data_IF_312613906893
#
_entry.id   IF_312613906893
#
_cell.length_a   1.000
_cell.length_b   1.000
_cell.length_c   1.000
_cell.angle_alpha   90.00
_cell.angle_beta   90.00
_cell.angle_gamma   90.00
#
_symmetry.space_group_name_H-M   'P 1'
#
loop_
_entity.id
_entity.type
_entity.pdbx_description
1 polymer ?
#
# COMPACT_ATOMS: atom_id res chain seq x y z
N UNK A 1 1.78 24.17 39.07
CA UNK A 1 1.30 23.08 39.00
C UNK A 1 0.03 22.72 39.31
N UNK A 2 -0.27 21.68 38.59
CA UNK A 2 -1.81 21.31 37.84
C UNK A 2 -1.85 20.99 36.17
N UNK A 3 -1.17 20.09 36.00
CA UNK A 3 -1.73 18.94 35.82
C UNK A 3 -2.46 18.37 34.47
N UNK A 4 -2.11 17.30 33.82
CA UNK A 4 -2.61 17.14 32.25
C UNK A 4 -4.10 16.51 32.36
N UNK A 5 -4.97 17.56 31.27
CA UNK A 5 -5.96 16.86 30.36
C UNK A 5 -5.60 16.61 28.88
N UNK A 6 -5.04 15.23 28.96
CA UNK A 6 -5.13 14.75 27.20
C UNK A 6 -6.65 14.06 27.55
N UNK A 7 -7.34 14.52 26.73
CA UNK A 7 -8.69 14.20 26.56
C UNK A 7 -8.92 14.09 25.49
N UNK A 8 -8.53 13.03 24.27
CA UNK A 8 -9.26 12.46 22.92
C UNK A 8 -9.44 13.63 22.12
N UNK A 9 -8.52 13.71 21.05
CA UNK A 9 -8.31 14.78 19.89
C UNK A 9 -9.42 13.05 19.16
N UNK A 10 -10.87 13.15 18.36
CA UNK A 10 -11.53 13.07 17.83
C UNK A 10 -10.73 12.61 16.37
N UNK A 11 -9.45 11.25 16.36
CA UNK A 11 -8.88 11.34 14.94
C UNK A 11 -10.13 10.71 14.03
N UNK A 12 -11.12 11.57 13.55
CA UNK A 12 -12.04 11.80 12.76
C UNK A 12 -11.52 12.98 11.81
N UNK A 13 -10.28 12.57 11.34
CA UNK A 13 -10.46 13.51 9.88
C UNK A 13 -10.13 12.33 8.74
N UNK A 14 -11.40 11.57 8.54
CA UNK A 14 -12.35 10.43 7.70
C UNK A 14 -13.44 10.63 7.45
N UNK A 15 -14.01 11.80 7.78
CA UNK A 15 -15.74 12.04 7.40
C UNK A 15 -15.54 13.15 6.28
N UNK A 16 -14.78 12.69 5.33
CA UNK A 16 -14.88 13.76 4.41
C UNK A 16 -16.52 12.81 3.45
N UNK A 17 -17.56 13.66 3.93
CA UNK A 17 -18.80 13.60 2.99
C UNK A 17 -18.64 13.82 1.65
N UNK A 18 -19.23 12.49 0.93
CA UNK A 18 -19.38 12.63 -0.44
C UNK A 18 -18.53 11.94 -1.65
N UNK A 19 -18.67 11.39 -1.77
CA UNK A 19 -18.00 10.73 -3.64
C UNK A 19 -17.50 9.17 -3.10
N UNK A 20 -18.14 8.23 -3.80
CA UNK A 20 -17.79 7.13 -4.00
C UNK A 20 -16.39 6.28 -3.82
N UNK A 21 -15.86 6.35 -2.63
CA UNK A 21 -14.77 5.90 -2.28
C UNK A 21 -14.53 4.89 -1.47
N UNK A 22 -14.12 3.95 -1.87
CA UNK A 22 -13.53 2.68 -1.88
C UNK A 22 -12.67 2.47 -0.40
N UNK A 23 -12.85 2.20 0.82
CA UNK A 23 -12.00 2.07 1.98
C UNK A 23 -10.69 2.04 1.18
N UNK A 24 -9.61 3.17 2.03
CA UNK A 24 -8.20 3.43 2.08
C UNK A 24 -7.37 2.06 1.76
N UNK A 25 -6.77 1.66 1.17
CA UNK A 25 -5.76 0.53 1.63
C UNK A 25 -5.29 0.53 2.69
N UNK A 26 -4.91 -0.14 3.78
CA UNK A 26 -4.79 -0.27 4.63
C UNK A 26 -2.90 -0.75 4.71
N UNK A 27 -2.09 -0.52 5.96
CA UNK A 27 -0.86 -1.54 5.53
C UNK A 27 -0.64 -3.12 5.42
N UNK A 28 -1.94 -3.35 6.66
CA UNK A 28 -1.66 -4.71 6.90
C UNK A 28 -2.32 -5.03 5.79
N UNK A 29 -3.76 -4.95 5.00
CA UNK A 29 -4.50 -5.19 3.93
C UNK A 29 -3.18 -5.34 2.70
N UNK A 30 -2.04 -4.53 2.51
CA UNK A 30 -1.33 -4.63 1.46
C UNK A 30 -0.41 -5.54 1.93
N UNK A 31 0.20 -5.99 2.87
CA UNK A 31 0.98 -7.11 3.02
C UNK A 31 0.56 -8.20 3.52
N UNK A 32 -1.05 -8.29 3.34
CA UNK A 32 -1.44 -9.39 3.68
C UNK A 32 -1.83 -9.64 1.81
N UNK A 33 -1.86 -9.30 1.35
CA UNK A 33 -1.83 -9.14 -0.37
C UNK A 33 -0.69 -10.12 -0.93
N UNK A 34 0.50 -8.93 -0.58
CA UNK A 34 1.54 -9.70 -0.38
C UNK A 34 1.68 -11.02 -0.02
N UNK A 35 1.82 -11.54 1.17
CA UNK A 35 1.90 -13.01 1.77
C UNK A 35 0.77 -13.59 0.81
N UNK A 36 -0.16 -13.59 0.29
CA UNK A 36 -1.04 -14.53 -0.50
C UNK A 36 -0.60 -14.50 -1.60
N UNK A 37 0.49 -13.44 -2.50
CA UNK A 37 1.29 -13.47 -3.40
C UNK A 37 2.79 -14.81 -3.64
N UNK A 38 2.84 -15.05 -1.95
CA UNK A 38 3.86 -16.01 -1.79
C UNK A 38 4.70 -15.48 -1.17
N UNK A 39 5.18 -14.18 -0.68
CA UNK A 39 6.30 -13.65 0.64
C UNK A 39 5.71 -14.03 1.50
N UNK A 40 6.80 -14.30 2.54
CA UNK A 40 7.07 -14.77 3.69
C UNK A 40 6.13 -13.44 4.62
N UNK A 41 5.94 -13.59 5.93
CA UNK A 41 5.54 -12.42 6.29
C UNK A 41 6.13 -11.42 6.88
N UNK A 42 7.65 -11.74 7.18
CA UNK A 42 8.47 -10.62 7.20
C UNK A 42 8.70 -9.49 6.05
N UNK A 43 8.77 -10.26 4.84
CA UNK A 43 8.92 -9.83 3.82
C UNK A 43 8.21 -8.83 2.83
N UNK A 44 6.71 -9.71 3.26
CA UNK A 44 5.44 -8.90 2.82
C UNK A 44 5.26 -7.44 3.65
N UNK A 45 5.56 -7.57 4.94
CA UNK A 45 5.37 -6.75 5.97
C UNK A 45 6.29 -5.49 5.33
N UNK A 46 7.75 -5.39 5.32
CA UNK A 46 8.97 -4.71 4.71
C UNK A 46 8.26 -4.14 2.98
N UNK A 47 7.82 -4.76 2.65
CA UNK A 47 7.22 -4.55 1.19
C UNK A 47 6.23 -3.57 1.19
N UNK A 48 5.21 -3.91 1.68
CA UNK A 48 4.02 -3.34 2.22
C UNK A 48 4.15 -1.54 2.89
N UNK A 49 5.21 -1.59 3.57
CA UNK A 49 5.72 -0.07 4.07
C UNK A 49 6.44 0.50 2.89
N UNK A 50 7.23 -0.04 2.31
CA UNK A 50 7.62 0.28 0.70
C UNK A 50 6.84 0.79 0.18
N UNK A 51 5.57 0.32 -0.28
CA UNK A 51 5.10 0.42 -1.19
C UNK A 51 4.36 1.97 -1.02
N UNK A 52 3.79 1.98 0.65
CA UNK A 52 3.24 3.15 1.23
C UNK A 52 3.96 4.54 1.37
N UNK A 53 5.35 3.79 1.63
CA UNK A 53 6.60 5.05 1.55
C UNK A 53 6.60 5.64 0.63
N UNK A 54 6.68 4.92 -0.40
CA UNK A 54 6.83 5.55 -2.26
C UNK A 54 5.70 6.77 -2.38
N UNK A 55 4.71 6.69 -1.67
CA UNK A 55 3.67 7.59 -2.05
C UNK A 55 3.24 7.07 -3.67
N UNK A 56 2.12 5.57 -3.16
CA UNK A 56 1.64 5.45 -4.51
C UNK A 56 0.32 5.80 -3.71
N UNK A 57 -0.82 5.93 -5.00
CA UNK A 57 -1.81 6.65 -4.89
C UNK A 57 -2.79 5.29 -4.54
N UNK A 58 -3.79 5.49 -3.60
CA UNK A 58 -5.17 4.76 -3.29
C UNK A 58 -5.27 3.69 -4.19
N UNK A 59 -5.66 4.12 -5.19
CA UNK A 59 -5.97 3.51 -6.33
C UNK A 59 -5.06 2.48 -7.17
N UNK A 60 -3.74 2.96 -7.08
CA UNK A 60 -2.82 2.22 -7.55
C UNK A 60 -1.99 0.70 -6.67
N UNK A 61 -2.26 1.54 -5.61
CA UNK A 61 -2.37 0.18 -4.28
C UNK A 61 -3.82 -0.81 -4.07
N UNK A 62 -4.80 -0.40 -4.82
CA UNK A 62 -5.78 -1.17 -4.83
C UNK A 62 -5.79 -2.45 -6.17
N UNK A 63 -5.29 -1.43 -7.19
CA UNK A 63 -5.04 -2.18 -8.55
C UNK A 63 -4.04 -3.11 -7.93
N UNK A 64 -2.20 -3.06 -7.77
CA UNK A 64 -1.18 -4.33 -7.28
C UNK A 64 -2.24 -4.96 -6.49
N UNK A 65 -3.05 -4.87 -5.32
CA UNK A 65 -3.28 -6.13 -4.45
C UNK A 65 -4.67 -6.74 -5.32
N UNK A 66 -5.19 -6.14 -6.52
CA UNK A 66 -5.82 -6.94 -7.11
C UNK A 66 -5.22 -7.68 -8.16
N UNK A 67 -3.93 -7.43 -8.35
CA UNK A 67 -3.14 -8.18 -9.41
C UNK A 67 -2.89 -9.19 -9.23
N UNK A 68 -2.24 -9.58 -7.99
CA UNK A 68 -1.57 -10.58 -6.66
C UNK A 68 -2.34 -11.83 -6.98
N UNK A 69 -3.37 -11.31 -7.57
CA UNK A 69 -4.71 -12.71 -7.29
C UNK A 69 -4.98 -13.24 -8.80
N UNK A 70 -4.32 -12.33 -9.84
CA UNK A 70 -4.59 -12.69 -11.38
C UNK A 70 -3.53 -12.77 -11.97
N UNK A 71 -2.50 -12.17 -12.06
CA UNK A 71 -1.35 -12.16 -12.56
C UNK A 71 0.13 -13.12 -12.22
N UNK A 72 0.44 -13.64 -13.24
CA UNK A 72 1.53 -14.22 -13.31
C UNK A 72 2.64 -13.07 -13.77
N UNK A 73 4.12 -13.47 -12.41
CA UNK A 73 4.84 -12.04 -13.09
C UNK A 73 5.29 -11.73 -14.80
N UNK A 74 4.87 -10.47 -14.69
CA UNK A 74 4.63 -9.92 -16.27
C UNK A 74 4.12 -9.11 -17.06
N UNK A 75 2.95 -8.78 -16.53
CA UNK A 75 1.92 -7.69 -16.96
C UNK A 75 2.17 -6.20 -16.16
N UNK A 76 2.67 -5.37 -17.02
CA UNK A 76 3.20 -3.79 -16.75
C UNK A 76 2.07 -3.61 -16.15
N UNK A 77 2.48 -2.54 -15.39
CA UNK A 77 1.15 -1.99 -14.25
C UNK A 77 0.45 -1.03 -14.45
N UNK A 78 0.60 -0.41 -16.03
CA UNK A 78 0.31 0.92 -16.34
C UNK A 78 -0.88 -0.11 -17.38
N UNK A 79 -0.63 -1.25 -17.90
CA UNK A 79 -1.70 -2.01 -18.93
C UNK A 79 -3.02 -2.45 -17.79
N UNK A 80 -2.46 -3.05 -16.81
CA UNK A 80 -3.66 -3.02 -15.39
C UNK A 80 -4.27 -1.74 -15.17
N UNK A 81 -3.71 -0.64 -15.73
CA UNK A 81 -4.90 0.75 -15.58
C UNK A 81 -3.63 2.12 -14.50
N UNK A 82 -2.38 1.39 -13.99
CA UNK A 82 -1.97 2.36 -12.90
C UNK A 82 -1.50 3.18 -13.74
N UNK A 83 -1.48 4.65 -13.34
CA UNK A 83 -1.37 5.67 -13.58
C UNK A 83 0.19 5.89 -13.91
N UNK A 84 1.08 5.90 -14.88
CA UNK A 84 2.59 5.94 -15.06
C UNK A 84 3.75 6.58 -13.58
N UNK A 85 2.54 7.63 -13.34
CA UNK A 85 3.28 7.92 -12.28
C UNK A 85 3.50 7.27 -11.25
N UNK A 86 2.47 6.54 -10.28
CA UNK A 86 2.08 4.88 -9.64
C UNK A 86 2.99 3.92 -10.17
N UNK A 87 3.44 3.62 -11.32
CA UNK A 87 4.12 2.60 -12.11
C UNK A 87 5.62 2.90 -11.87
N UNK A 88 5.50 3.75 -12.10
CA UNK A 88 7.34 4.19 -11.61
C UNK A 88 7.55 3.96 -10.08
N UNK A 89 6.91 4.71 -9.38
CA UNK A 89 6.97 4.75 -7.83
C UNK A 89 7.06 2.93 -7.76
N UNK A 90 5.99 2.31 -8.20
CA UNK A 90 6.07 0.89 -7.46
C UNK A 90 7.03 0.44 -8.31
N UNK A 91 7.46 0.37 -9.36
CA UNK A 91 8.99 -0.23 -9.99
C UNK A 91 10.23 0.58 -8.70
N UNK A 92 10.21 1.61 -8.40
CA UNK A 92 11.16 2.35 -7.47
C UNK A 92 11.50 1.38 -6.46
N UNK A 93 9.82 1.11 -5.76
CA UNK A 93 9.55 0.42 -4.78
C UNK A 93 9.83 -0.86 -4.33
N UNK A 94 9.94 -1.79 -5.86
CA UNK A 94 9.89 -3.28 -5.99
C UNK A 94 11.69 -3.44 -6.16
N UNK A 95 12.09 -2.31 -6.55
CA UNK A 95 13.59 -2.69 -6.75
C UNK A 95 14.30 -2.33 -5.14
N UNK A 96 14.03 -1.82 -4.47
CA UNK A 96 13.97 -1.37 -3.22
C UNK A 96 13.32 -2.23 -2.05
N UNK A 97 12.64 -2.93 -2.63
CA UNK A 97 12.42 -4.36 -1.84
C UNK A 97 13.20 -5.19 -1.65
N UNK A 98 13.52 -5.53 -2.97
CA UNK A 98 14.47 -6.76 -3.11
C UNK A 98 15.40 -6.92 -2.76
N UNK A 99 16.38 -4.64 -2.35
CA UNK A 99 17.35 -5.20 -2.36
C UNK A 99 17.19 -4.59 -0.48
N UNK A 100 15.96 -4.87 -0.26
CA UNK A 100 15.97 -4.36 1.68
C UNK A 100 15.18 -5.73 2.30
N UNK A 101 14.49 -6.29 1.80
CA UNK A 101 13.54 -7.17 2.46
C UNK A 101 13.27 -8.70 1.84
N UNK A 102 14.36 -8.92 1.29
CA UNK A 102 14.87 -10.18 0.73
C UNK A 102 16.19 -10.57 1.14
N UNK A 103 16.58 -9.69 1.93
CA UNK A 103 17.78 -10.02 3.04
C UNK A 103 17.76 -11.41 3.87
#
# INVERSE_FOLDING_TARGET
MIAAALIALPLLAACSSGGDSAPAVTHDQLAASLQKGGLDAKAADCAAKMFIDQGISQDGLRLMMKTDSKSGAGTDAESLGMSTADADKARTAANNIVASCMK
#
